data_IF_211519952902
#
_entry.id   IF_211519952902
#
_cell.length_a   1.000
_cell.length_b   1.000
_cell.length_c   1.000
_cell.angle_alpha   90.00
_cell.angle_beta   90.00
_cell.angle_gamma   90.00
#
_symmetry.space_group_name_H-M   'P 1'
#
loop_
_entity.id
_entity.type
_entity.pdbx_description
1 polymer ?
#
# COMPACT_ATOMS: atom_id res chain seq x y z
N UNK A 1 3.24 -23.75 -26.69
CA UNK A 1 1.79 -23.38 -26.02
C UNK A 1 1.71 -21.58 -26.19
N UNK A 2 1.05 -21.01 -26.73
CA UNK A 2 0.98 -19.68 -26.73
C UNK A 2 0.60 -19.34 -25.35
N UNK A 3 1.23 -18.33 -24.46
CA UNK A 3 0.87 -18.20 -23.40
C UNK A 3 -0.47 -17.08 -23.82
N UNK A 4 -1.47 -17.51 -22.67
CA UNK A 4 -2.64 -16.59 -22.76
C UNK A 4 -2.60 -15.14 -22.54
N UNK A 5 -2.81 -14.09 -23.81
CA UNK A 5 -2.55 -12.90 -23.64
C UNK A 5 -3.50 -12.39 -22.62
N UNK A 6 -2.47 -11.58 -21.98
CA UNK A 6 -2.77 -10.91 -20.39
C UNK A 6 -3.62 -9.96 -20.42
N UNK A 7 -4.03 -9.07 -21.97
CA UNK A 7 -4.73 -8.04 -22.58
C UNK A 7 -6.19 -8.14 -22.45
N UNK A 8 -6.38 -9.39 -21.68
CA UNK A 8 -8.00 -9.25 -21.69
C UNK A 8 -8.58 -10.15 -20.08
N UNK A 9 -7.79 -9.96 -19.33
CA UNK A 9 -8.54 -9.79 -17.99
C UNK A 9 -9.55 -9.12 -17.44
N UNK A 10 -10.95 -9.52 -17.46
CA UNK A 10 -12.18 -8.72 -17.35
C UNK A 10 -12.11 -7.68 -16.38
N UNK A 11 -13.07 -6.54 -16.57
CA UNK A 11 -12.73 -5.38 -15.35
C UNK A 11 -12.71 -6.08 -14.04
N UNK A 12 -13.74 -7.29 -13.96
CA UNK A 12 -14.20 -7.62 -12.47
C UNK A 12 -12.88 -8.49 -11.94
N UNK A 13 -11.81 -9.16 -12.54
CA UNK A 13 -10.40 -9.18 -12.39
C UNK A 13 -9.76 -8.13 -11.78
N UNK A 14 -9.74 -7.03 -12.68
CA UNK A 14 -8.75 -5.89 -11.94
C UNK A 14 -9.16 -5.03 -10.77
N UNK A 15 -10.76 -5.36 -10.27
CA UNK A 15 -11.26 -4.50 -9.57
C UNK A 15 -10.93 -5.37 -8.52
N UNK A 16 -11.25 -6.80 -8.56
CA UNK A 16 -11.13 -7.50 -7.27
C UNK A 16 -9.37 -7.76 -6.98
N UNK A 17 -8.24 -7.64 -7.77
CA UNK A 17 -6.94 -7.16 -7.87
C UNK A 17 -6.98 -5.70 -7.27
N UNK A 18 -7.39 -5.20 -7.47
CA UNK A 18 -7.27 -3.77 -6.96
C UNK A 18 -7.85 -4.05 -5.21
N UNK A 19 -8.78 -4.40 -4.70
CA UNK A 19 -9.36 -4.84 -3.94
C UNK A 19 -8.61 -5.35 -2.64
N UNK A 20 -7.82 -6.82 -3.48
CA UNK A 20 -7.17 -7.60 -2.66
C UNK A 20 -5.33 -6.74 -2.79
N UNK A 21 -4.97 -6.05 -3.49
CA UNK A 21 -4.02 -4.84 -3.20
C UNK A 21 -3.93 -3.97 -2.00
N UNK A 22 -5.31 -3.31 -1.64
CA UNK A 22 -5.81 -2.29 -0.72
C UNK A 22 -5.79 -2.65 0.68
N UNK A 23 -6.51 -4.62 0.56
CA UNK A 23 -6.77 -5.05 1.79
C UNK A 23 -5.08 -5.17 2.56
N UNK A 24 -4.27 -5.41 1.20
CA UNK A 24 -2.65 -5.82 1.47
C UNK A 24 -2.28 -4.68 1.98
N UNK A 25 -2.21 -3.64 1.61
CA UNK A 25 -1.22 -2.80 1.95
C UNK A 25 -1.28 -1.91 3.72
N UNK A 26 -2.82 -2.21 4.16
CA UNK A 26 -3.04 -2.31 5.70
C UNK A 26 -1.89 -3.28 6.81
N UNK A 27 -1.78 -4.01 5.75
CA UNK A 27 -1.30 -5.39 6.58
C UNK A 27 0.00 -5.35 6.72
N UNK A 28 0.91 -4.86 7.33
CA UNK A 28 2.28 -4.47 8.09
C UNK A 28 3.40 -6.06 7.39
N UNK A 29 4.24 -5.40 6.54
CA UNK A 29 5.09 -6.41 6.17
C UNK A 29 4.50 -6.66 4.48
N UNK A 30 3.39 -6.62 3.95
CA UNK A 30 2.81 -7.25 3.12
C UNK A 30 2.50 -6.00 1.94
N UNK A 31 2.64 -5.78 0.60
CA UNK A 31 2.97 -4.98 -0.01
C UNK A 31 2.03 -5.07 -1.14
N UNK A 32 1.08 -4.03 -1.43
CA UNK A 32 -0.07 -4.01 -2.52
C UNK A 32 0.56 -4.40 -4.11
N UNK A 33 1.86 -4.03 -3.99
CA UNK A 33 2.86 -3.94 -5.26
C UNK A 33 3.27 -5.13 -5.22
N UNK A 34 3.40 -6.27 -4.30
CA UNK A 34 3.76 -7.68 -4.59
C UNK A 34 2.58 -8.76 -4.94
N UNK A 35 1.14 -7.94 -4.80
CA UNK A 35 -0.12 -8.69 -4.80
C UNK A 35 -0.39 -8.19 -6.56
N UNK A 36 -0.11 -6.95 -6.67
CA UNK A 36 -0.20 -6.69 -8.22
C UNK A 36 0.62 -7.78 -9.17
N UNK A 37 1.85 -7.69 -8.59
CA UNK A 37 3.14 -8.59 -9.39
C UNK A 37 2.54 -10.16 -9.44
N UNK A 38 1.70 -11.05 -8.21
CA UNK A 38 1.31 -12.02 -8.04
C UNK A 38 0.20 -12.29 -9.43
N UNK A 39 -1.19 -11.35 -9.07
CA UNK A 39 -1.96 -11.25 -9.79
C UNK A 39 -1.71 -11.06 -11.41
N UNK A 40 -0.50 -10.59 -12.24
CA UNK A 40 0.00 -10.43 -13.52
C UNK A 40 -0.35 -9.32 -13.95
N UNK A 41 -1.01 -8.24 -13.28
CA UNK A 41 -1.07 -6.71 -13.54
C UNK A 41 -0.05 -5.44 -13.48
N UNK A 42 0.93 -6.30 -12.70
CA UNK A 42 2.12 -5.12 -12.18
C UNK A 42 2.68 -4.33 -13.57
N UNK A 43 3.34 -5.23 -14.45
CA UNK A 43 3.53 -4.40 -15.46
C UNK A 43 2.67 -3.56 -16.93
N UNK A 44 1.29 -4.24 -16.57
CA UNK A 44 0.29 -3.49 -16.79
C UNK A 44 -0.05 -1.68 -15.98
N UNK A 45 0.14 -2.01 -15.11
CA UNK A 45 0.11 -0.66 -13.75
C UNK A 45 1.47 -0.37 -14.53
N UNK A 46 2.91 -0.42 -14.19
CA UNK A 46 3.88 -0.08 -14.31
C UNK A 46 3.73 1.09 -15.90
N UNK A 47 3.58 0.35 -16.95
CA UNK A 47 3.07 1.15 -18.49
C UNK A 47 1.92 2.00 -18.55
N UNK A 48 0.38 2.12 -17.21
CA UNK A 48 0.15 3.00 -17.44
C UNK A 48 0.41 4.12 -16.34
N UNK A 49 1.09 3.76 -15.67
CA UNK A 49 1.49 4.74 -14.51
C UNK A 49 2.81 5.56 -15.32
N UNK A 50 3.82 5.09 -16.35
CA UNK A 50 5.00 5.73 -17.28
C UNK A 50 4.28 6.88 -18.46
N UNK A 51 2.86 6.81 -18.67
CA UNK A 51 2.60 7.28 -19.49
C UNK A 51 2.21 8.97 -18.96
N UNK A 52 1.89 8.95 -17.77
CA UNK A 52 1.92 10.21 -17.47
C UNK A 52 2.94 11.35 -17.63
N UNK A 53 3.08 11.44 -19.06
CA UNK A 53 3.95 11.84 -19.92
C UNK A 53 3.75 13.51 -20.15
N UNK A 54 4.58 14.06 -20.59
CA UNK A 54 4.22 15.72 -21.73
C UNK A 54 3.52 15.55 -22.40
N UNK A 55 3.41 14.57 -22.75
CA UNK A 55 2.02 13.89 -24.14
C UNK A 55 0.29 14.11 -23.58
N UNK A 56 0.57 13.44 -22.49
CA UNK A 56 -0.62 13.39 -21.64
C UNK A 56 -0.81 15.07 -21.25
N UNK A 57 -0.19 15.68 -20.63
CA UNK A 57 -0.28 17.16 -20.42
C UNK A 57 -0.63 17.94 -21.47
N UNK A 58 -0.49 17.98 -22.80
CA UNK A 58 -0.67 18.68 -24.42
C UNK A 58 -1.61 17.83 -24.44
N UNK A 59 -2.27 16.97 -24.39
CA UNK A 59 -3.84 15.92 -24.97
C UNK A 59 -4.82 16.95 -23.98
N UNK A 60 -4.45 16.88 -22.94
CA UNK A 60 -5.39 17.56 -21.43
C UNK A 60 -5.55 19.11 -22.24
N UNK A 61 -4.29 19.71 -22.51
CA UNK A 61 -4.56 21.15 -22.87
C UNK A 61 -5.16 21.53 -24.14
N UNK A 62 -5.12 20.18 -25.09
CA UNK A 62 -5.81 20.58 -26.67
C UNK A 62 -7.60 20.31 -25.98
N UNK A 63 -7.86 19.46 -24.63
CA UNK A 63 -9.64 19.36 -24.55
C UNK A 63 -9.45 17.92 -25.85
N UNK A 64 -8.20 17.35 -26.10
CA UNK A 64 -8.68 16.29 -26.84
C UNK A 64 -8.61 14.58 -25.45
N UNK A 65 -9.97 13.97 -24.49
CA UNK A 65 -10.52 13.53 -23.40
C UNK A 65 -10.25 12.27 -23.95
N UNK A 66 -10.63 11.53 -25.13
CA UNK A 66 -11.29 10.61 -25.61
C UNK A 66 -9.29 9.99 -25.49
N UNK A 67 -8.53 10.91 -26.39
CA UNK A 67 -6.98 10.63 -26.80
C UNK A 67 -5.95 10.53 -25.04
N UNK A 68 -6.72 10.98 -24.39
CA UNK A 68 -5.89 11.37 -22.98
C UNK A 68 -5.81 10.09 -22.05
N UNK A 69 -7.75 9.45 -22.42
CA UNK A 69 -8.24 8.49 -21.48
C UNK A 69 -7.53 7.38 -22.05
N UNK A 70 -7.33 7.06 -23.54
CA UNK A 70 -7.01 5.93 -24.28
C UNK A 70 -5.47 5.85 -24.09
N UNK A 71 -4.53 6.65 -23.91
CA UNK A 71 -2.81 7.12 -23.68
C UNK A 71 -2.69 6.24 -22.23
N UNK A 72 -3.38 6.82 -21.23
CA UNK A 72 -3.15 6.50 -19.80
C UNK A 72 -3.67 4.77 -19.78
N UNK A 73 -4.79 4.30 -20.26
CA UNK A 73 -4.94 3.18 -20.29
C UNK A 73 -6.28 3.46 -19.18
N UNK A 74 -7.05 4.17 -19.17
CA UNK A 74 -8.25 4.92 -17.99
C UNK A 74 -9.34 3.68 -17.38
N UNK A 75 -9.56 2.85 -18.68
CA UNK A 75 -10.30 1.84 -18.19
C UNK A 75 -10.00 0.47 -17.62
N UNK A 76 -8.40 0.45 -17.32
CA UNK A 76 -7.63 -0.75 -16.90
C UNK A 76 -7.57 0.16 -15.09
N UNK A 77 -6.77 1.34 -15.05
CA UNK A 77 -6.77 2.24 -13.90
C UNK A 77 -8.17 2.63 -12.96
N UNK A 78 -9.06 2.80 -13.86
CA UNK A 78 -10.37 3.32 -12.74
C UNK A 78 -10.79 2.48 -11.85
N UNK A 79 -10.72 0.97 -12.35
CA UNK A 79 -11.75 -0.59 -11.85
C UNK A 79 -10.11 -0.59 -11.00
N UNK A 80 -9.15 -0.51 -11.08
CA UNK A 80 -7.90 -0.93 -9.55
C UNK A 80 -8.07 -0.02 -9.03
N UNK A 81 -8.05 1.49 -9.24
CA UNK A 81 -7.92 2.57 -8.25
C UNK A 81 -9.73 2.39 -7.48
N UNK A 82 -10.45 1.78 -8.14
CA UNK A 82 -11.57 1.72 -7.40
C UNK A 82 -11.38 0.66 -6.72
N UNK A 83 -11.02 -0.80 -6.80
CA UNK A 83 -11.33 -1.64 -6.03
C UNK A 83 -9.72 -1.42 -4.81
N UNK A 84 -8.79 -0.64 -5.11
CA UNK A 84 -7.95 -0.46 -3.87
C UNK A 84 -8.26 0.92 -2.71
N UNK A 85 -9.37 1.34 -3.56
CA UNK A 85 -9.95 2.47 -2.47
C UNK A 85 -11.18 1.16 -1.53
N UNK A 86 -11.78 0.82 -2.21
CA UNK A 86 -12.31 -0.34 -1.68
C UNK A 86 -11.82 -1.35 -0.67
N UNK A 87 -10.91 -1.81 -1.34
CA UNK A 87 -9.84 -3.02 0.00
C UNK A 87 -9.68 -2.18 1.05
N UNK A 88 -8.41 -0.74 0.56
CA UNK A 88 -8.13 -0.12 1.89
C UNK A 88 -8.97 0.37 2.82
N UNK A 89 -10.30 1.37 2.43
CA UNK A 89 -11.24 1.58 3.22
C UNK A 89 -11.96 0.14 4.33
N UNK A 90 -12.59 -1.27 3.21
CA UNK A 90 -12.79 -2.25 4.34
C UNK A 90 -12.07 -3.15 5.23
N UNK A 91 -10.62 -2.91 4.66
CA UNK A 91 -9.79 -3.04 6.17
C UNK A 91 -9.70 -1.89 6.71
N UNK A 92 -9.25 -1.20 6.45
CA UNK A 92 -9.40 0.22 8.25
C UNK A 92 -10.48 -0.15 8.93
N UNK A 93 -11.90 -0.46 8.16
CA UNK A 93 -12.75 -0.07 8.47
C UNK A 93 -12.62 -1.63 9.93
N UNK A 94 -12.60 -2.71 9.09
CA UNK A 94 -12.41 -3.77 9.85
C UNK A 94 -11.51 -3.72 10.71
N UNK A 95 -9.93 -3.15 10.72
CA UNK A 95 -9.25 -3.74 11.41
C UNK A 95 -9.75 -2.36 12.50
N UNK A 96 -10.32 -0.90 12.73
CA UNK A 96 -10.88 0.35 13.54
C UNK A 96 -11.83 -1.13 14.56
N UNK A 97 -12.75 -1.78 13.88
CA UNK A 97 -13.86 -2.55 14.97
C UNK A 97 -13.01 -3.38 15.91
N UNK A 98 -11.96 -4.52 15.18
CA UNK A 98 -11.40 -5.32 16.02
C UNK A 98 -10.46 -4.69 17.25
N UNK A 99 -9.80 -3.18 16.86
CA UNK A 99 -8.94 -2.42 18.23
C UNK A 99 -9.94 -1.96 18.96
N UNK A 100 -11.48 -1.10 18.93
CA UNK A 100 -12.30 -1.18 19.73
C UNK A 100 -12.93 -2.10 20.63
N UNK A 101 -13.00 -3.83 19.76
CA UNK A 101 -13.67 -4.15 20.43
C UNK A 101 -12.22 -4.79 21.76
N UNK A 102 -12.36 -4.91 23.33
CA UNK A 102 -11.84 -5.56 24.69
C UNK A 102 -11.24 -6.62 23.81
N UNK A 103 -11.87 -7.59 23.46
CA UNK A 103 -11.85 -9.19 23.34
C UNK A 103 -10.66 -9.37 22.12
N UNK A 104 -10.89 -8.59 21.09
CA UNK A 104 -10.18 -9.08 20.15
C UNK A 104 -8.75 -7.63 19.77
N UNK A 105 -9.00 -6.92 20.41
CA UNK A 105 -7.68 -5.79 20.56
C UNK A 105 -6.23 -6.53 20.70
N UNK A 106 -6.23 -7.02 22.05
CA UNK A 106 -4.86 -7.46 22.12
C UNK A 106 -4.27 -8.64 20.95
N UNK A 107 -5.21 -9.37 20.78
CA UNK A 107 -4.93 -10.63 19.70
C UNK A 107 -4.42 -10.01 18.43
N UNK A 108 -4.87 -8.68 18.18
CA UNK A 108 -5.13 -7.75 16.44
C UNK A 108 -3.49 -7.24 16.81
N UNK A 109 -3.04 -6.72 17.99
CA UNK A 109 -2.12 -6.22 18.25
C UNK A 109 -0.55 -7.20 17.95
N UNK A 110 -0.83 -7.96 19.09
CA UNK A 110 0.17 -9.22 19.05
C UNK A 110 -0.05 -9.83 17.61
N UNK A 111 -0.76 -10.11 16.76
CA UNK A 111 -0.75 -10.28 15.20
C UNK A 111 -0.07 -9.21 14.62
N UNK A 112 -0.21 -7.96 14.47
CA UNK A 112 0.39 -7.11 13.97
C UNK A 112 2.18 -6.99 14.65
N UNK A 113 2.21 -6.90 15.78
CA UNK A 113 3.95 -7.23 16.33
C UNK A 113 3.92 -8.19 15.88
N UNK A 114 4.10 -9.19 15.78
CA UNK A 114 4.93 -10.56 15.37
C UNK A 114 4.79 -10.53 13.69
N UNK A 115 3.83 -9.52 13.13
CA UNK A 115 3.80 -9.46 11.37
C UNK A 115 5.60 -8.93 11.14
N UNK A 116 5.11 -7.78 11.77
CA UNK A 116 6.24 -6.59 12.11
C UNK A 116 7.87 -7.57 12.22
N UNK A 117 7.83 -7.70 13.38
CA UNK A 117 8.90 -8.70 13.84
C UNK A 117 9.65 -10.10 13.06
N UNK A 118 8.40 -10.78 12.72
CA UNK A 118 8.80 -11.63 11.15
C UNK A 118 9.40 -10.64 9.66
N UNK A 119 8.61 -9.87 9.50
CA UNK A 119 9.15 -8.82 8.21
C UNK A 119 10.90 -8.36 8.50
N UNK A 120 10.89 -7.56 9.77
CA UNK A 120 12.44 -7.19 10.28
C UNK A 120 13.14 -8.21 9.96
N UNK A 121 13.20 -9.86 10.53
CA UNK A 121 13.84 -10.81 10.60
C UNK A 121 14.28 -11.04 9.63
N UNK A 122 12.94 -11.09 8.72
CA UNK A 122 13.66 -11.82 7.16
C UNK A 122 14.54 -10.98 6.67
N UNK A 123 14.22 -9.60 6.36
CA UNK A 123 14.89 -8.14 6.10
C UNK A 123 16.25 -8.62 6.34
N UNK A 124 16.58 -8.62 7.80
CA UNK A 124 18.11 -8.93 8.60
C UNK A 124 18.74 -9.98 8.12
N UNK A 125 18.12 -11.13 7.46
CA UNK A 125 18.91 -11.89 7.24
C UNK A 125 19.62 -12.15 5.49
N UNK A 126 18.56 -10.84 5.05
CA UNK A 126 19.18 -10.28 3.52
C UNK A 126 19.95 -9.88 3.30
N UNK A 127 20.28 -8.88 4.29
CA UNK A 127 21.34 -7.81 4.58
C UNK A 127 22.61 -8.94 4.10
N UNK A 128 23.40 -8.69 3.41
CA UNK A 128 24.70 -9.16 3.24
C UNK A 128 25.26 -7.95 2.65
N UNK A 129 25.63 -7.70 4.08
CA UNK A 129 27.05 -6.48 3.56
C UNK A 129 28.79 -6.39 2.46
N UNK A 130 28.35 -6.16 1.84
CA UNK A 130 29.14 -6.63 0.40
C UNK A 130 30.36 -5.73 0.60
N UNK A 131 30.42 -4.05 1.58
CA UNK A 131 31.92 -3.74 1.81
C UNK A 131 32.04 -3.81 3.57
N UNK A 132 32.87 -3.63 3.39
CA UNK A 132 33.70 -3.07 5.20
C UNK A 132 32.53 -1.69 5.89
N UNK A 133 32.37 -1.17 4.67
CA UNK A 133 31.65 0.47 5.09
C UNK A 133 30.71 0.18 5.63
N UNK A 134 29.96 -0.96 4.78
CA UNK A 134 28.27 -1.04 5.22
C UNK A 134 28.28 -1.95 6.49
N UNK A 135 29.45 -2.64 7.34
CA UNK A 135 29.20 -3.12 8.64
C UNK A 135 28.78 -2.56 9.31
N UNK A 136 28.98 -0.79 9.37
CA UNK A 136 28.82 -0.04 10.93
C UNK A 136 27.91 1.11 10.26
N UNK A 137 27.37 0.92 8.65
CA UNK A 137 25.93 1.73 8.58
C UNK A 137 25.17 1.25 9.09
N UNK A 138 25.15 -0.15 8.51
CA UNK A 138 23.60 -0.86 9.45
C UNK A 138 23.44 -0.76 10.86
N UNK A 139 24.00 -0.75 11.20
CA UNK A 139 23.91 -1.36 13.17
C UNK A 139 23.73 0.41 13.53
N UNK A 140 24.17 1.40 12.79
CA UNK A 140 23.59 2.55 12.63
C UNK A 140 22.79 3.14 12.38
N UNK A 141 22.29 2.80 11.73
CA UNK A 141 20.61 2.76 10.74
C UNK A 141 19.69 1.92 11.95
N UNK A 142 19.86 1.14 12.12
CA UNK A 142 19.04 0.37 13.13
C UNK A 142 18.86 1.18 14.27
N UNK A 143 19.69 1.73 14.92
CA UNK A 143 20.01 2.59 16.02
C UNK A 143 19.18 4.07 16.12
N UNK A 144 19.20 4.48 15.06
CA UNK A 144 18.72 5.75 14.44
C UNK A 144 16.99 5.33 13.91
N UNK A 145 16.90 4.04 13.99
CA UNK A 145 15.69 3.92 13.47
C UNK A 145 15.17 3.50 14.79
N UNK A 146 15.53 2.63 15.94
CA UNK A 146 14.84 2.73 17.28
C UNK A 146 14.70 4.06 18.02
N UNK A 147 15.27 4.80 17.71
CA UNK A 147 15.37 6.49 18.48
C UNK A 147 14.96 6.94 17.64
N UNK A 148 14.67 6.50 16.44
CA UNK A 148 12.88 7.56 16.29
C UNK A 148 11.21 7.38 16.71
N UNK A 149 11.95 5.94 16.63
CA UNK A 149 10.44 4.91 16.70
C UNK A 149 10.37 5.35 18.55
N UNK A 150 11.37 5.50 19.20
CA UNK A 150 11.03 5.62 20.99
C UNK A 150 10.78 7.30 20.92
N UNK A 151 11.80 8.41 20.13
CA UNK A 151 10.86 9.59 20.22
C UNK A 151 9.46 9.75 19.72
N UNK A 152 9.19 9.07 18.39
CA UNK A 152 7.52 9.14 18.02
C UNK A 152 6.73 8.65 19.05
N UNK A 153 6.79 7.87 19.75
CA UNK A 153 6.62 7.01 21.03
C UNK A 153 6.43 7.61 22.45
N UNK A 154 7.42 8.81 22.53
CA UNK A 154 6.86 9.60 23.43
C UNK A 154 6.28 10.76 23.39
N UNK A 155 6.13 11.22 22.13
CA UNK A 155 5.29 12.22 21.91
C UNK A 155 3.34 11.89 22.68
N UNK A 156 2.95 12.79 23.29
CA UNK A 156 1.90 12.40 24.35
C UNK A 156 0.80 12.34 22.80
N UNK A 157 -0.31 11.56 22.82
CA UNK A 157 -1.54 11.05 22.36
C UNK A 157 -2.29 12.59 22.00
N UNK A 158 -2.34 12.92 20.82
CA UNK A 158 -3.17 13.97 20.45
C UNK A 158 -4.15 13.96 21.58
N UNK A 159 -4.19 14.86 22.28
CA UNK A 159 -6.05 15.23 23.15
C UNK A 159 -7.32 14.87 22.38
N UNK A 160 -7.84 13.75 22.89
CA UNK A 160 -9.30 13.87 22.18
C UNK A 160 -9.95 15.09 22.30
N UNK A 161 -10.42 15.43 20.93
CA UNK A 161 -11.08 16.16 20.62
C UNK A 161 -11.99 16.40 21.38
N UNK A 162 -12.20 16.78 22.42
CA UNK A 162 -13.50 17.15 23.11
C UNK A 162 -14.45 17.90 21.88
N UNK A 163 -15.82 17.44 21.95
CA UNK A 163 -16.82 17.31 21.21
C UNK A 163 -17.68 18.80 21.85
N UNK A 164 -17.40 19.68 21.29
CA UNK A 164 -18.82 20.63 21.92
C UNK A 164 -19.93 20.63 22.69
N UNK A 165 -20.01 20.70 23.77
CA UNK A 165 -21.17 20.65 24.74
C UNK A 165 -22.93 20.26 23.24
N UNK A 166 -22.71 19.77 23.52
CA UNK A 166 -24.52 19.64 22.92
C UNK A 166 -25.46 20.18 23.55
N UNK A 167 -25.95 21.61 23.33
CA UNK A 167 -26.79 22.30 24.05
C UNK A 167 -27.85 21.72 23.06
N UNK A 168 -28.98 20.94 23.99
CA UNK A 168 -30.46 20.42 23.80
C UNK A 168 -31.41 21.85 24.21
#
# INVERSE_FOLDING_TARGET
>A
MPSPDPQHRGLLHTLLTGVAMGAADVVPGVSGGTVALLCGVYSRLLRAISRFDRQLLRSLRRKNWGNAAAHVDVVFLMPLAAGLLLGLGLSVVTIKRMLENDTTRPATLACFCGMILASTWILLKQIRPANSSEKITTPVAILIGIAAAAAVGMLPPAAPQTQPPVYY
#
